data_IF_080575101092
#
_entry.id   IF_080575101092
#
_cell.length_a   1.000
_cell.length_b   1.000
_cell.length_c   1.000
_cell.angle_alpha   90.00
_cell.angle_beta   90.00
_cell.angle_gamma   90.00
#
_symmetry.space_group_name_H-M   'P 1'
#
loop_
_entity.id
_entity.type
_entity.pdbx_description
1 polymer ?
#
# COMPACT_ATOMS: atom_id res chain seq x y z
N UNK A 1 -78.71 -0.93 2.57
CA UNK A 1 -78.17 -2.07 1.48
C UNK A 1 -77.79 -3.42 2.62
N UNK A 2 -78.35 -3.95 2.98
CA UNK A 2 -78.98 -5.32 3.66
C UNK A 2 -77.98 -5.90 2.85
N UNK A 3 -76.47 -6.56 2.98
CA UNK A 3 -75.39 -8.07 2.48
C UNK A 3 -76.07 -9.11 3.13
N UNK A 4 -76.44 -9.93 2.21
CA UNK A 4 -76.31 -10.96 2.33
C UNK A 4 -75.71 -12.24 2.84
N UNK A 5 -75.54 -12.71 3.65
CA UNK A 5 -74.15 -13.50 3.85
C UNK A 5 -74.68 -15.06 3.81
N UNK A 6 -73.97 -15.23 2.90
CA UNK A 6 -73.97 -16.33 2.02
C UNK A 6 -74.11 -17.69 2.97
N UNK A 7 -75.75 -18.33 3.11
CA UNK A 7 -75.37 -19.90 3.75
C UNK A 7 -74.04 -20.37 3.29
N UNK A 8 -73.94 -21.10 4.31
CA UNK A 8 -72.58 -21.96 4.19
C UNK A 8 -73.20 -23.29 4.53
N UNK A 9 -72.80 -23.99 3.17
CA UNK A 9 -73.03 -26.03 2.87
C UNK A 9 -72.05 -26.64 4.16
N UNK A 10 -72.74 -26.98 4.79
CA UNK A 10 -72.03 -27.58 6.07
C UNK A 10 -71.50 -28.98 5.96
N UNK A 11 -71.18 -29.29 4.91
CA UNK A 11 -70.63 -30.83 4.07
C UNK A 11 -69.34 -30.42 3.40
N UNK A 12 -69.10 -30.01 3.41
CA UNK A 12 -67.55 -29.50 2.50
C UNK A 12 -66.47 -30.90 3.29
N UNK A 13 -66.66 -31.89 3.07
CA UNK A 13 -65.39 -33.00 3.53
C UNK A 13 -64.06 -32.54 3.17
N UNK A 14 -63.11 -32.80 4.43
CA UNK A 14 -61.99 -32.25 4.22
C UNK A 14 -61.02 -33.65 4.48
N UNK A 15 -59.96 -33.74 3.99
CA UNK A 15 -59.28 -34.84 4.45
C UNK A 15 -57.78 -34.91 4.79
N UNK A 16 -57.58 -35.83 6.07
CA UNK A 16 -56.18 -35.39 6.31
C UNK A 16 -55.08 -35.55 6.00
N UNK A 17 -54.28 -35.00 6.30
CA UNK A 17 -52.85 -34.98 4.99
C UNK A 17 -51.92 -35.64 5.15
N UNK A 18 -51.78 -36.49 6.07
CA UNK A 18 -50.94 -37.73 6.47
C UNK A 18 -51.79 -38.92 5.93
N UNK A 19 -53.12 -39.41 7.08
CA UNK A 19 -53.51 -40.91 6.63
C UNK A 19 -54.57 -40.82 5.69
N UNK A 20 -54.61 -39.74 4.94
CA UNK A 20 -55.88 -39.29 3.77
C UNK A 20 -57.64 -39.75 4.06
N UNK A 21 -57.94 -39.90 5.68
CA UNK A 21 -59.04 -40.18 6.20
C UNK A 21 -59.56 -38.84 6.12
N UNK A 22 -61.19 -39.05 6.23
CA UNK A 22 -62.16 -37.45 6.38
C UNK A 22 -61.68 -37.15 7.93
N UNK A 23 -61.84 -36.02 8.39
CA UNK A 23 -61.90 -34.92 9.03
C UNK A 23 -62.96 -34.39 9.08
N UNK A 24 -63.74 -33.82 10.10
CA UNK A 24 -64.39 -32.32 10.52
C UNK A 24 -63.47 -30.99 10.17
N UNK A 25 -64.46 -30.07 9.13
CA UNK A 25 -64.00 -28.78 8.69
C UNK A 25 -63.29 -28.32 10.07
N UNK A 26 -62.14 -27.57 10.06
CA UNK A 26 -61.87 -27.15 11.56
C UNK A 26 -61.14 -28.01 12.26
N UNK A 27 -61.05 -29.47 12.20
CA UNK A 27 -60.41 -30.10 13.07
C UNK A 27 -59.14 -30.11 13.13
N UNK A 28 -58.29 -29.28 14.44
CA UNK A 28 -56.98 -28.86 14.48
C UNK A 28 -55.80 -30.01 14.67
N UNK A 29 -56.84 -31.31 14.85
CA UNK A 29 -55.75 -32.33 14.82
C UNK A 29 -56.53 -33.66 13.87
N UNK A 30 -55.93 -34.85 13.63
CA UNK A 30 -56.95 -36.05 13.07
C UNK A 30 -57.13 -36.83 14.06
N UNK A 31 -58.57 -37.38 13.97
CA UNK A 31 -58.47 -38.43 15.01
C UNK A 31 -58.10 -40.07 14.87
N UNK A 32 -58.05 -39.82 13.74
CA UNK A 32 -57.43 -41.12 13.58
C UNK A 32 -55.73 -41.29 13.80
N UNK A 33 -55.05 -40.44 13.31
CA UNK A 33 -53.77 -40.43 13.44
C UNK A 33 -53.22 -39.51 14.33
N UNK A 34 -53.73 -38.89 14.75
CA UNK A 34 -53.15 -37.75 15.62
C UNK A 34 -52.59 -36.53 15.03
N UNK A 35 -52.28 -36.45 14.02
CA UNK A 35 -51.48 -35.28 13.03
C UNK A 35 -52.65 -34.21 13.08
N UNK A 36 -51.52 -33.16 13.36
CA UNK A 36 -52.21 -31.79 13.11
C UNK A 36 -52.06 -31.25 11.57
N UNK A 37 -53.22 -31.08 11.68
CA UNK A 37 -54.03 -30.57 10.54
C UNK A 37 -53.53 -28.72 10.14
N UNK A 38 -53.01 -27.92 11.04
CA UNK A 38 -53.24 -26.95 11.14
C UNK A 38 -51.59 -26.07 10.14
N UNK A 39 -52.11 -26.25 9.41
CA UNK A 39 -51.04 -24.94 7.88
C UNK A 39 -50.40 -23.79 8.61
N UNK A 40 -50.86 -23.25 9.51
CA UNK A 40 -50.01 -22.11 10.05
C UNK A 40 -49.43 -22.34 11.15
N UNK A 41 -49.30 -23.61 11.40
CA UNK A 41 -48.42 -24.19 12.82
C UNK A 41 -46.84 -24.53 12.25
N UNK A 42 -47.30 -25.00 10.78
CA UNK A 42 -46.16 -25.37 9.43
C UNK A 42 -45.74 -24.33 8.97
N UNK A 43 -45.54 -22.94 9.29
CA UNK A 43 -45.39 -21.53 8.59
C UNK A 43 -44.56 -20.88 9.99
N UNK A 44 -45.46 -21.07 11.17
CA UNK A 44 -44.42 -20.42 12.23
C UNK A 44 -43.29 -21.81 12.41
N UNK A 45 -43.27 -22.51 12.52
CA UNK A 45 -42.00 -23.12 12.44
C UNK A 45 -41.16 -22.95 11.55
N UNK A 46 -41.25 -22.95 9.99
CA UNK A 46 -40.30 -22.89 9.49
C UNK A 46 -39.76 -21.53 9.52
N UNK A 47 -40.83 -20.59 9.32
CA UNK A 47 -40.37 -19.08 9.96
C UNK A 47 -39.20 -18.56 11.39
N UNK A 48 -39.19 -19.44 12.05
CA UNK A 48 -38.36 -19.49 13.40
C UNK A 48 -37.24 -20.04 12.68
N UNK A 49 -36.91 -21.31 12.23
CA UNK A 49 -35.68 -21.79 11.44
C UNK A 49 -35.29 -20.52 10.55
N UNK A 50 -35.86 -20.36 9.71
CA UNK A 50 -35.17 -19.26 8.43
C UNK A 50 -34.93 -18.17 9.31
N UNK A 51 -35.62 -17.40 10.14
CA UNK A 51 -35.68 -16.81 11.31
C UNK A 51 -33.70 -16.80 12.23
N UNK A 52 -33.38 -17.86 12.66
CA UNK A 52 -32.67 -18.22 13.37
C UNK A 52 -31.03 -18.76 12.56
N UNK A 53 -31.65 -19.31 11.39
CA UNK A 53 -30.36 -19.10 10.22
C UNK A 53 -29.83 -17.47 9.75
N UNK A 54 -30.85 -16.76 9.58
CA UNK A 54 -30.34 -15.60 9.08
C UNK A 54 -29.73 -14.76 10.30
N UNK A 55 -30.57 -14.92 11.57
CA UNK A 55 -29.27 -14.27 12.80
C UNK A 55 -27.99 -14.75 12.99
N UNK A 56 -27.65 -16.09 12.72
CA UNK A 56 -26.75 -16.93 12.79
C UNK A 56 -25.69 -16.26 11.96
N UNK A 57 -26.52 -16.62 10.22
CA UNK A 57 -25.37 -15.94 8.98
C UNK A 57 -25.02 -14.07 9.88
N UNK A 58 -25.86 -13.57 9.55
CA UNK A 58 -25.91 -11.85 10.43
C UNK A 58 -24.43 -12.16 11.58
N UNK A 59 -24.54 -12.65 12.76
CA UNK A 59 -23.68 -12.50 13.46
C UNK A 59 -22.14 -13.31 13.10
N UNK A 60 -21.98 -14.46 11.74
CA UNK A 60 -21.11 -15.22 11.91
C UNK A 60 -20.15 -13.82 10.68
N UNK A 61 -21.38 -13.10 9.98
CA UNK A 61 -20.54 -11.87 8.82
C UNK A 61 -19.79 -10.80 9.94
N UNK A 62 -20.21 -10.06 11.00
CA UNK A 62 -20.14 -9.78 12.13
C UNK A 62 -18.53 -10.27 12.73
N UNK A 63 -18.79 -11.23 13.53
CA UNK A 63 -17.76 -11.58 13.52
C UNK A 63 -16.56 -11.91 12.65
N UNK A 64 -16.34 -12.30 11.34
CA UNK A 64 -15.43 -12.89 10.62
C UNK A 64 -14.87 -11.53 10.51
N UNK A 65 -15.01 -10.13 10.21
CA UNK A 65 -14.76 -9.25 10.04
C UNK A 65 -13.79 -9.03 11.13
N UNK A 66 -14.03 -8.85 12.31
CA UNK A 66 -13.44 -9.11 13.35
C UNK A 66 -12.42 -9.56 13.45
N UNK A 67 -12.58 -11.10 13.36
CA UNK A 67 -11.49 -12.29 13.06
C UNK A 67 -10.57 -11.93 12.10
N UNK A 68 -10.79 -11.84 10.90
CA UNK A 68 -9.80 -11.46 9.92
C UNK A 68 -8.57 -10.27 10.42
N UNK A 69 -9.26 -9.17 11.15
CA UNK A 69 -8.93 -7.91 11.66
C UNK A 69 -7.37 -8.24 12.63
N UNK A 70 -8.40 -9.55 13.30
CA UNK A 70 -7.40 -10.15 14.31
C UNK A 70 -6.30 -11.04 14.13
N UNK A 71 -6.75 -11.76 13.07
CA UNK A 71 -5.93 -13.11 12.39
C UNK A 71 -4.90 -12.60 11.31
N UNK A 72 -5.44 -11.34 10.73
CA UNK A 72 -4.26 -10.89 9.80
C UNK A 72 -3.46 -10.18 10.65
N UNK A 73 -2.42 -11.05 9.90
CA UNK A 73 -0.70 -10.73 10.56
C UNK A 73 -0.21 -8.89 10.95
N UNK A 74 -0.30 -8.44 12.07
CA UNK A 74 -1.16 -6.90 12.38
C UNK A 74 0.89 -6.59 12.36
N UNK A 75 1.16 -7.00 11.21
CA UNK A 75 2.53 -5.95 10.70
C UNK A 75 2.43 -4.47 10.04
N UNK A 76 3.58 -3.73 10.58
CA UNK A 76 3.50 -2.74 9.88
C UNK A 76 4.08 -2.78 7.95
N UNK A 77 3.39 -1.92 7.17
CA UNK A 77 3.54 -1.88 5.83
C UNK A 77 4.09 -1.09 5.68
N UNK A 78 4.97 -0.64 5.56
CA UNK A 78 5.98 0.87 5.09
C UNK A 78 6.16 0.39 3.59
N UNK A 79 5.63 1.50 3.06
CA UNK A 79 5.79 2.21 1.78
C UNK A 79 6.44 3.54 1.20
N UNK A 80 7.56 3.98 0.83
CA UNK A 80 8.04 5.05 0.94
C UNK A 80 8.29 5.54 -0.97
N UNK A 81 8.87 7.01 -0.96
CA UNK A 81 9.05 7.45 -2.33
C UNK A 81 10.25 8.72 -1.96
N UNK A 82 11.07 8.75 -3.03
CA UNK A 82 12.18 9.97 -2.67
C UNK A 82 11.50 10.64 -3.64
N UNK A 83 11.37 12.12 -2.79
CA UNK A 83 10.81 13.06 -3.71
C UNK A 83 12.07 14.16 -4.34
N UNK A 84 13.32 14.21 -3.55
CA UNK A 84 14.08 15.24 -4.10
C UNK A 84 15.07 14.94 -3.73
N UNK A 85 16.92 15.11 -3.63
CA UNK A 85 18.08 14.86 -3.51
C UNK A 85 18.80 16.34 -3.92
N UNK A 86 19.16 16.91 -2.61
CA UNK A 86 20.13 18.26 -3.20
C UNK A 86 21.28 17.76 -1.84
N UNK A 87 22.35 18.53 -2.21
CA UNK A 87 23.62 18.91 -1.39
C UNK A 87 23.19 19.29 0.48
N UNK A 88 21.71 19.35 0.61
CA UNK A 88 21.69 19.56 1.86
C UNK A 88 20.98 18.02 2.23
N UNK A 89 20.09 17.20 1.58
CA UNK A 89 19.85 15.67 1.75
C UNK A 89 18.76 15.21 1.21
N UNK A 90 18.91 14.21 1.57
CA UNK A 90 17.77 13.26 0.16
C UNK A 90 16.10 13.25 1.37
N UNK A 91 15.77 14.10 0.62
CA UNK A 91 14.18 14.44 0.95
C UNK A 91 13.09 13.23 0.27
N UNK A 92 12.42 12.47 1.73
CA UNK A 92 11.72 10.97 1.05
C UNK A 92 10.78 11.17 2.02
N UNK A 93 9.73 10.51 1.56
CA UNK A 93 7.98 10.51 2.49
C UNK A 93 8.02 8.56 2.15
N UNK A 94 7.63 8.40 3.75
CA UNK A 94 7.26 6.75 4.29
C UNK A 94 5.68 7.13 5.11
N UNK A 95 5.06 6.25 4.39
CA UNK A 95 3.76 5.85 4.47
C UNK A 95 3.80 4.59 5.28
N UNK A 96 2.41 4.45 6.20
CA UNK A 96 2.36 3.20 6.83
C UNK A 96 0.96 2.70 6.84
N UNK A 97 0.97 1.69 5.80
CA UNK A 97 -0.34 0.84 5.20
C UNK A 97 -1.09 -0.22 6.12
N UNK A 98 0.00 -0.77 7.28
CA UNK A 98 -0.08 -1.60 7.98
C UNK A 98 -1.15 -0.89 9.11
N UNK A 99 -1.52 -1.85 10.20
CA UNK A 99 -1.97 -1.65 11.31
C UNK A 99 -1.75 -1.63 12.82
N UNK A 100 -0.08 -1.53 12.58
CA UNK A 100 0.26 -0.78 13.60
C UNK A 100 1.59 -0.17 13.30
N UNK A 101 2.04 0.58 14.20
CA UNK A 101 2.78 1.46 14.11
C UNK A 101 4.04 0.47 14.02
N UNK A 102 5.26 1.48 13.40
CA UNK A 102 6.39 1.47 13.15
C UNK A 102 7.89 2.27 13.27
N UNK A 103 8.82 2.35 14.02
CA UNK A 103 9.69 2.85 14.64
C UNK A 103 10.68 2.86 13.49
N UNK A 104 11.07 4.06 12.96
CA UNK A 104 12.22 4.33 12.29
C UNK A 104 13.43 4.98 12.69
N UNK A 105 14.37 4.28 12.99
CA UNK A 105 15.90 3.87 13.13
C UNK A 105 17.33 4.34 12.51
N UNK A 106 17.37 3.99 11.48
CA UNK A 106 18.52 4.21 10.39
C UNK A 106 17.74 3.97 9.16
N UNK A 107 18.60 4.91 8.33
CA UNK A 107 18.26 5.11 7.11
C UNK A 107 20.11 5.50 6.32
N UNK A 108 20.10 4.29 5.32
CA UNK A 108 21.35 4.08 4.46
C UNK A 108 20.83 3.98 2.91
N UNK A 109 21.60 5.02 2.83
CA UNK A 109 21.67 5.15 1.01
C UNK A 109 22.90 3.98 0.14
N UNK A 110 21.96 2.91 -0.41
CA UNK A 110 23.13 2.21 -1.72
C UNK A 110 22.85 2.40 -2.65
N UNK A 111 24.25 2.93 -3.22
CA UNK A 111 24.09 3.08 -4.57
C UNK A 111 25.46 2.16 -5.22
N UNK A 112 25.65 2.26 -6.22
CA UNK A 112 26.74 2.12 -6.95
C UNK A 112 27.36 3.49 -7.21
N UNK A 113 28.28 4.04 -5.92
CA UNK A 113 29.32 4.60 -6.17
C UNK A 113 30.67 4.42 -6.63
N UNK A 114 30.68 4.72 -7.82
CA UNK A 114 32.01 4.27 -8.53
C UNK A 114 33.19 5.45 -8.54
N UNK A 115 34.26 5.73 -7.98
CA UNK A 115 35.58 6.03 -8.46
C UNK A 115 36.46 4.91 -8.98
N UNK A 116 35.70 3.41 -8.87
CA UNK A 116 36.68 2.35 -9.05
C UNK A 116 35.62 1.91 -10.59
N UNK A 117 35.27 2.62 -11.47
CA UNK A 117 34.88 2.57 -13.11
C UNK A 117 34.48 0.44 -13.24
N UNK A 118 33.53 0.61 -13.05
CA UNK A 118 32.20 -0.89 -13.76
C UNK A 118 33.19 -1.89 -13.70
N UNK A 119 33.94 -2.38 -13.33
CA UNK A 119 34.55 -3.79 -13.12
C UNK A 119 34.54 -4.54 -11.50
N UNK A 120 33.85 -3.98 -10.75
CA UNK A 120 33.33 -5.03 -9.31
C UNK A 120 31.82 -4.49 -8.84
N UNK A 121 31.12 -5.32 -8.12
CA UNK A 121 30.06 -5.34 -7.76
C UNK A 121 30.75 -4.48 -6.06
N UNK A 122 31.39 -3.29 -6.18
CA UNK A 122 31.20 -2.67 -4.66
C UNK A 122 30.18 -1.69 -4.63
N UNK A 123 29.05 -2.52 -3.89
CA UNK A 123 28.08 -1.48 -3.49
C UNK A 123 28.79 -0.60 -2.09
N UNK A 124 28.49 0.56 -2.39
CA UNK A 124 29.30 1.24 -1.20
C UNK A 124 28.27 1.84 -0.31
N UNK A 125 27.36 1.80 0.47
CA UNK A 125 26.50 2.16 1.36
C UNK A 125 27.09 3.28 2.03
N UNK A 126 26.49 4.61 1.84
CA UNK A 126 26.66 5.77 2.68
C UNK A 126 25.17 5.87 3.48
N UNK A 127 25.71 5.80 5.02
CA UNK A 127 25.10 5.88 6.15
C UNK A 127 24.57 7.29 6.20
N UNK A 128 23.53 7.48 6.63
CA UNK A 128 22.64 8.95 6.48
C UNK A 128 22.13 8.82 8.09
N UNK A 129 22.35 10.34 8.37
CA UNK A 129 21.51 10.48 9.93
C UNK A 129 20.59 11.45 9.05
N UNK A 130 19.19 10.97 9.85
CA UNK A 130 18.24 11.77 9.93
C UNK A 130 17.67 12.67 11.84
N UNK A 131 17.64 13.85 11.16
CA UNK A 131 17.80 14.63 12.48
C UNK A 131 16.32 13.88 13.25
N UNK A 132 15.88 12.99 12.68
CA UNK A 132 14.72 12.50 13.51
C UNK A 132 15.30 11.00 13.39
N UNK A 133 16.27 10.67 14.37
CA UNK A 133 16.41 8.94 14.14
C UNK A 133 15.43 8.92 15.41
N UNK A 134 14.67 7.59 15.42
CA UNK A 134 13.68 7.17 16.39
C UNK A 134 11.69 7.87 16.08
N UNK A 135 11.39 8.08 14.58
CA UNK A 135 10.08 8.46 14.69
C UNK A 135 9.26 7.47 14.69
N UNK A 136 8.16 7.64 15.14
CA UNK A 136 7.14 6.58 14.82
C UNK A 136 5.94 6.87 13.77
N UNK A 137 5.93 5.94 13.09
CA UNK A 137 5.23 5.85 11.74
C UNK A 137 3.96 5.41 12.41
N UNK A 138 2.74 6.13 12.58
CA UNK A 138 1.44 5.46 13.12
C UNK A 138 0.67 5.15 11.69
N UNK A 139 -0.22 4.16 12.05
CA UNK A 139 -1.03 3.38 10.94
C UNK A 139 -1.96 4.36 10.22
N UNK A 140 -1.82 4.60 8.72
CA UNK A 140 -2.37 4.90 7.84
C UNK A 140 -2.06 6.79 7.55
N UNK A 141 -0.82 7.10 8.52
CA UNK A 141 0.22 8.16 8.16
C UNK A 141 1.39 8.26 7.34
N UNK A 142 1.27 9.46 6.40
CA UNK A 142 2.56 9.69 5.63
C UNK A 142 3.71 10.65 6.70
N UNK A 143 4.99 10.47 6.91
CA UNK A 143 5.75 11.35 7.22
C UNK A 143 6.70 11.17 6.16
N UNK A 144 6.86 13.14 5.74
CA UNK A 144 8.41 13.51 5.08
C UNK A 144 9.70 13.13 6.15
N UNK A 145 11.21 13.10 5.73
CA UNK A 145 12.22 12.87 6.24
C UNK A 145 12.95 13.23 5.58
N UNK A 146 13.90 13.82 5.96
CA UNK A 146 15.21 14.53 5.31
C UNK A 146 16.64 13.30 5.70
N UNK A 147 17.37 12.63 5.09
CA UNK A 147 18.80 12.24 5.55
C UNK A 147 19.47 12.66 4.76
N UNK A 148 20.76 13.28 6.06
CA UNK A 148 21.71 13.94 5.57
C UNK A 148 23.19 13.03 5.84
N UNK A 149 23.84 12.76 4.88
CA UNK A 149 25.11 12.29 4.93
C UNK A 149 25.85 12.78 6.48
N UNK A 150 26.22 11.59 6.93
CA UNK A 150 27.12 11.40 8.39
C UNK A 150 28.35 11.96 8.14
N UNK A 151 29.71 12.31 7.14
CA UNK A 151 30.76 12.28 7.17
C UNK A 151 31.10 13.72 6.64
N UNK A 152 30.50 14.79 6.29
CA UNK A 152 30.28 15.45 5.43
C UNK A 152 31.05 15.04 4.32
N UNK A 153 31.11 14.23 3.68
CA UNK A 153 30.23 13.48 2.14
C UNK A 153 29.69 14.22 1.63
N UNK A 154 30.35 15.44 0.89
CA UNK A 154 29.52 16.50 0.68
C UNK A 154 29.02 16.13 -0.86
N UNK A 155 28.76 15.12 -1.19
CA UNK A 155 28.59 14.60 -2.71
C UNK A 155 27.14 13.28 -1.93
N UNK A 156 26.15 14.02 -1.96
CA UNK A 156 24.94 13.13 -2.12
C UNK A 156 24.82 12.77 -3.90
N UNK A 157 24.24 11.84 -4.77
CA UNK A 157 23.77 11.72 -5.61
C UNK A 157 22.83 12.63 -5.96
N UNK A 158 22.75 13.49 -6.74
CA UNK A 158 20.94 14.34 -7.02
C UNK A 158 20.31 13.01 -7.97
N UNK A 159 18.62 13.28 -7.26
CA UNK A 159 18.12 12.85 -7.90
C UNK A 159 17.37 13.10 -9.44
N UNK A 160 16.91 12.34 -10.27
CA UNK A 160 16.47 12.98 -11.72
C UNK A 160 15.02 13.25 -10.26
N UNK A 161 14.67 14.78 -11.41
CA UNK A 161 13.39 15.46 -11.24
C UNK A 161 12.58 14.34 -11.32
N UNK A 162 11.17 14.58 -10.47
CA UNK A 162 10.18 13.67 -11.01
C UNK A 162 9.42 13.79 -11.93
N UNK A 163 9.46 14.80 -12.68
CA UNK A 163 8.56 15.39 -13.78
C UNK A 163 9.85 14.37 -15.27
N UNK A 164 10.77 14.55 -15.01
CA UNK A 164 11.81 13.64 -15.35
C UNK A 164 11.51 12.04 -15.53
N UNK A 165 10.76 11.33 -14.87
CA UNK A 165 10.39 9.82 -14.49
C UNK A 165 8.75 9.87 -15.04
N UNK A 166 8.21 11.16 -15.41
CA UNK A 166 6.53 11.19 -16.23
C UNK A 166 6.64 10.88 -17.79
N UNK A 167 8.12 11.61 -18.51
CA UNK A 167 8.07 11.40 -19.36
C UNK A 167 8.93 10.27 -20.10
N UNK A 168 7.85 9.83 -21.24
CA UNK A 168 8.12 8.08 -21.54
C UNK A 168 9.43 7.77 -22.22
N UNK A 169 9.78 8.88 -23.05
CA UNK A 169 10.91 8.86 -23.31
C UNK A 169 12.35 9.46 -22.48
N UNK A 170 12.35 9.69 -21.76
CA UNK A 170 13.45 9.91 -20.54
C UNK A 170 13.42 8.46 -19.83
N UNK A 171 12.40 8.14 -18.91
CA UNK A 171 11.95 6.97 -18.61
C UNK A 171 12.33 6.12 -19.22
N UNK A 172 12.10 5.60 -20.69
CA UNK A 172 13.05 4.73 -21.29
C UNK A 172 14.16 4.30 -21.07
N UNK A 173 15.45 5.77 -21.25
CA UNK A 173 16.51 6.10 -21.26
C UNK A 173 16.84 5.88 -19.74
N UNK A 174 16.22 6.03 -18.70
CA UNK A 174 16.27 5.93 -17.25
C UNK A 174 16.66 4.24 -16.93
N UNK A 175 16.01 3.17 -17.57
CA UNK A 175 15.77 2.04 -17.48
C UNK A 175 17.15 1.39 -17.74
N UNK A 176 17.83 2.20 -18.19
CA UNK A 176 19.49 1.57 -18.68
C UNK A 176 20.72 1.80 -17.37
N UNK A 177 19.84 3.08 -16.78
CA UNK A 177 20.87 2.93 -15.13
C UNK A 177 20.77 2.07 -14.07
N UNK A 178 21.47 2.01 -13.22
CA UNK A 178 21.25 1.58 -11.92
C UNK A 178 20.35 2.17 -10.80
N UNK A 179 19.72 1.91 -10.20
CA UNK A 179 18.86 2.19 -9.49
C UNK A 179 19.47 2.52 -8.30
N UNK A 180 19.77 3.78 -7.19
CA UNK A 180 19.82 3.36 -6.08
C UNK A 180 18.90 3.29 -5.13
N UNK A 181 19.37 2.59 -4.18
CA UNK A 181 18.33 2.56 -3.03
C UNK A 181 18.29 3.22 -1.51
N UNK A 182 17.11 3.48 -1.30
CA UNK A 182 17.18 4.02 0.27
C UNK A 182 16.69 3.07 1.46
N UNK A 183 17.99 2.18 2.25
CA UNK A 183 17.56 1.22 2.70
C UNK A 183 17.21 1.54 4.21
N UNK A 184 16.03 1.48 4.86
CA UNK A 184 15.56 1.92 5.88
C UNK A 184 15.17 1.07 6.89
N UNK A 185 15.63 1.14 8.17
CA UNK A 185 15.74 0.06 9.04
C UNK A 185 14.70 0.62 10.12
N UNK A 186 13.58 -0.26 10.58
CA UNK A 186 12.95 0.36 11.48
C UNK A 186 12.40 -1.10 12.34
N UNK A 187 11.87 -1.04 13.91
CA UNK A 187 11.69 -1.59 14.55
C UNK A 187 9.90 -1.81 14.25
N UNK A 188 9.33 -3.23 14.13
CA UNK A 188 7.72 -3.17 13.97
C UNK A 188 7.25 -3.51 15.61
N UNK A 189 6.35 -3.79 15.52
CA UNK A 189 5.68 -4.09 16.94
C UNK A 189 5.90 -4.90 17.73
N UNK A 190 6.23 -6.23 16.90
CA UNK A 190 6.87 -7.57 17.50
C UNK A 190 8.03 -7.45 17.64
N UNK A 191 8.77 -6.11 18.19
CA UNK A 191 10.32 -5.53 18.31
C UNK A 191 11.15 -6.31 17.29
N UNK A 192 11.12 -7.14 16.13
CA UNK A 192 11.88 -7.61 15.43
C UNK A 192 12.34 -6.03 14.55
N UNK A 193 13.89 -6.28 14.04
CA UNK A 193 14.58 -5.33 13.08
C UNK A 193 13.89 -5.91 11.71
N UNK A 194 13.18 -4.63 10.89
CA UNK A 194 12.79 -5.16 9.61
C UNK A 194 13.81 -4.36 8.43
N UNK A 195 13.68 -4.37 7.51
CA UNK A 195 14.15 -3.54 6.91
C UNK A 195 13.01 -3.27 5.57
N UNK A 196 13.27 -2.03 4.89
CA UNK A 196 11.86 -1.91 3.70
C UNK A 196 13.51 -1.05 2.77
N UNK A 197 13.07 -1.27 1.62
CA UNK A 197 13.80 -0.44 0.26
C UNK A 197 13.18 0.03 -0.74
N UNK A 198 13.74 1.43 -0.78
CA UNK A 198 12.94 2.34 -1.39
C UNK A 198 14.10 2.89 -2.83
N UNK A 199 13.71 1.84 -4.41
CA UNK A 199 14.47 2.36 -5.11
C UNK A 199 14.12 3.60 -5.84
N UNK A 200 15.01 4.41 -6.44
CA UNK A 200 14.84 5.15 -6.85
C UNK A 200 16.31 5.55 -8.12
N UNK A 201 15.95 6.66 -9.10
CA UNK A 201 17.19 7.23 -9.86
C UNK A 201 18.09 8.39 -9.47
N UNK A 202 18.94 7.66 -9.25
CA UNK A 202 20.19 9.06 -8.96
C UNK A 202 21.01 9.57 -10.18
N UNK A 203 21.79 10.78 -10.17
CA UNK A 203 22.32 11.27 -11.60
C UNK A 203 23.43 11.72 -11.26
N UNK A 204 24.33 11.52 -12.10
CA UNK A 204 24.16 10.52 -13.14
C UNK A 204 25.61 9.48 -12.54
N UNK A 205 25.83 8.72 -12.62
CA UNK A 205 26.57 7.24 -12.17
C UNK A 205 27.34 7.55 -13.78
N UNK A 206 28.64 8.13 -13.78
CA UNK A 206 29.52 7.75 -15.17
C UNK A 206 28.80 6.38 -16.03
N UNK A 207 27.99 6.77 -17.56
CA UNK A 207 27.97 5.70 -17.73
C UNK A 207 29.07 4.46 -18.22
N UNK A 208 28.74 3.25 -17.39
CA UNK A 208 29.63 2.33 -17.36
C UNK A 208 30.37 1.99 -19.18
N UNK A 209 31.26 2.62 -19.33
CA UNK A 209 31.66 2.22 -20.97
C UNK A 209 31.92 1.04 -21.28
N UNK A 210 31.64 0.11 -22.34
CA UNK A 210 31.68 -1.06 -22.52
C UNK A 210 33.47 -1.52 -22.69
N UNK A 211 33.53 -2.61 -22.10
CA UNK A 211 35.40 -2.81 -21.72
C UNK A 211 36.32 -2.93 -23.26
N UNK A 212 35.30 -2.44 -24.32
CA UNK A 212 36.52 -2.98 -25.50
C UNK A 212 35.82 -2.00 -26.16
N UNK A 213 35.62 -0.55 -25.94
CA UNK A 213 35.65 0.81 -26.68
C UNK A 213 37.22 1.43 -26.58
N UNK A 214 38.17 0.96 -28.00
CA UNK A 214 39.44 1.19 -27.72
C UNK A 214 39.64 2.55 -27.56
N UNK A 215 40.42 3.05 -26.80
CA UNK A 215 40.70 4.01 -25.88
C UNK A 215 41.21 5.97 -27.16
N UNK A 216 41.70 5.08 -28.09
CA UNK A 216 41.51 5.90 -29.21
C UNK A 216 40.80 6.74 -30.00
N UNK A 217 39.61 6.07 -29.81
CA UNK A 217 38.35 6.86 -30.78
C UNK A 217 37.73 7.86 -29.89
N UNK A 218 37.80 7.99 -28.53
CA UNK A 218 37.22 9.04 -27.47
C UNK A 218 38.21 10.43 -27.17
N UNK A 219 39.44 10.35 -27.12
CA UNK A 219 40.10 11.47 -27.38
C UNK A 219 39.78 12.61 -28.20
N UNK A 220 39.30 12.55 -29.55
CA UNK A 220 38.56 12.91 -30.39
C UNK A 220 37.42 13.58 -30.45
N UNK A 221 36.41 12.93 -29.48
CA UNK A 221 35.23 12.99 -29.66
C UNK A 221 34.53 13.91 -28.38
N UNK A 222 35.24 14.01 -27.38
CA UNK A 222 35.23 14.78 -25.96
C UNK A 222 35.68 16.19 -26.59
N UNK A 223 36.90 16.67 -27.13
CA UNK A 223 37.19 17.73 -27.69
C UNK A 223 36.27 18.30 -28.91
N UNK A 224 35.51 17.79 -29.42
CA UNK A 224 34.26 18.50 -30.49
C UNK A 224 32.93 18.84 -29.90
N UNK A 225 32.63 17.97 -28.95
CA UNK A 225 31.47 18.65 -28.69
C UNK A 225 30.94 18.60 -26.94
N UNK A 226 31.34 20.00 -26.48
CA UNK A 226 30.68 20.01 -25.23
C UNK A 226 30.78 19.18 -24.27
N UNK A 227 32.08 19.19 -23.51
CA UNK A 227 32.47 19.23 -22.16
C UNK A 227 31.27 18.42 -20.93
N UNK A 228 31.36 17.05 -20.60
CA UNK A 228 31.29 16.23 -19.20
C UNK A 228 32.28 17.02 -18.66
N UNK A 229 32.04 18.43 -17.87
CA UNK A 229 32.95 19.13 -17.13
C UNK A 229 33.32 17.94 -15.70
N UNK A 230 34.33 18.01 -15.13
CA UNK A 230 34.88 17.21 -13.80
C UNK A 230 34.03 17.89 -12.62
N UNK A 231 33.35 17.88 -11.90
CA UNK A 231 32.55 18.57 -10.83
C UNK A 231 34.14 18.02 -9.70
N UNK A 232 34.69 19.16 -10.06
CA UNK A 232 35.91 19.86 -9.15
C UNK A 232 36.73 20.75 -9.04
N UNK A 233 36.31 21.54 -10.38
CA UNK A 233 36.92 23.29 -10.07
C UNK A 233 35.78 23.98 -9.70
N UNK A 234 36.44 25.05 -9.13
CA UNK A 234 35.85 25.72 -8.44
C UNK A 234 35.54 27.50 -9.21
N UNK A 235 34.49 27.42 -9.65
CA UNK A 235 34.33 28.39 -10.64
C UNK A 235 32.72 29.12 -9.73
N UNK A 236 33.69 30.44 -9.58
CA UNK A 236 32.88 31.23 -9.41
C UNK A 236 31.23 31.74 -9.67
N UNK A 237 30.12 31.62 -8.62
CA UNK A 237 29.63 32.76 -8.60
C UNK A 237 29.20 33.35 -9.98
N UNK A 238 28.06 32.46 -10.96
CA UNK A 238 27.04 33.30 -11.63
C UNK A 238 26.41 32.17 -11.95
N UNK A 239 25.34 31.06 -11.11
CA UNK A 239 24.64 30.55 -11.52
C UNK A 239 22.80 31.59 -11.06
N UNK A 240 22.10 31.84 -12.05
CA UNK A 240 21.10 32.76 -12.22
C UNK A 240 20.31 32.03 -11.51
N UNK A 241 20.12 31.69 -10.22
CA UNK A 241 18.60 31.37 -9.10
C UNK A 241 17.50 31.56 -9.75
N UNK A 242 17.20 30.66 -10.66
CA UNK A 242 15.67 30.08 -10.54
C UNK A 242 14.95 29.88 -9.08
N UNK A 243 14.85 30.86 -8.64
CA UNK A 243 14.18 31.36 -7.51
C UNK A 243 12.46 30.90 -7.79
N UNK A 244 12.26 29.51 -7.63
CA UNK A 244 10.31 29.21 -7.64
C UNK A 244 10.38 29.58 -6.53
N UNK A 245 9.87 30.77 -6.10
CA UNK A 245 8.57 31.50 -4.92
C UNK A 245 7.32 30.50 -5.41
N UNK A 246 7.69 29.30 -4.36
CA UNK A 246 6.40 28.89 -3.91
C UNK A 246 5.62 29.53 -3.14
N UNK A 247 4.45 29.99 -3.55
CA UNK A 247 3.35 31.01 -2.37
C UNK A 247 2.73 30.06 -1.88
N UNK A 248 3.56 29.61 -0.69
CA UNK A 248 3.21 28.74 0.56
C UNK A 248 1.05 29.57 0.95
N UNK A 249 0.39 29.34 0.67
CA UNK A 249 -0.85 30.17 1.10
C UNK A 249 -1.24 29.05 2.17
N UNK A 250 -1.51 29.57 3.53
CA UNK A 250 -1.61 28.46 4.70
C UNK A 250 -2.98 28.41 4.49
N UNK A 251 -2.97 27.10 4.47
CA UNK A 251 -4.23 26.22 4.92
C UNK A 251 -4.00 25.73 6.32
N UNK A 252 -4.93 26.87 6.91
CA UNK A 252 -5.24 26.35 8.19
C UNK A 252 -6.37 25.37 8.40
N UNK A 253 -6.02 24.30 9.25
CA UNK A 253 -7.29 23.22 9.68
C UNK A 253 -6.54 23.07 10.93
#
# INVERSE_FOLDING_TARGET
>A
METALPERNEDQEVRCSACKEEIKLGAVKCPHCGTDQNYLHRFRTTATVVGSVLAVLSLSALGWSAAVEILGSKMATLVGSVAASDDSGIYFSVSNHGSRPATIFDVVEEGPYTNDMCKRKVTYGARMHTASVLKVVKPGKTYAFVAKAEDGLSYLPSTFAPDALTNPKIHKGLKKFRQCKLAISYIDFDNKKKEFNIPYYCAPQAPCLPEKSSTKAWSRRVNARGSCLPLGANIGSNITQFTYRIRSRELVF
#
